data_IF_773746123191
#
_entry.id   IF_773746123191
#
_cell.length_a   1.000
_cell.length_b   1.000
_cell.length_c   1.000
_cell.angle_alpha   90.00
_cell.angle_beta   90.00
_cell.angle_gamma   90.00
#
_symmetry.space_group_name_H-M   'P 1'
#
loop_
_entity.id
_entity.type
_entity.pdbx_description
1 polymer ?
#
# COMPACT_ATOMS: atom_id res chain seq x y z
N UNK A 1 58.89 -68.61 20.96
CA UNK A 1 59.12 -66.96 20.57
C UNK A 1 58.05 -66.71 19.74
N UNK A 2 57.21 -67.88 18.58
CA UNK A 2 56.21 -67.15 17.82
C UNK A 2 55.29 -67.39 18.11
N UNK A 3 54.96 -68.04 19.34
CA UNK A 3 53.48 -67.92 20.31
C UNK A 3 53.11 -66.42 20.56
N UNK A 4 54.41 -65.85 21.32
CA UNK A 4 53.78 -64.57 21.98
C UNK A 4 53.58 -63.58 20.78
N UNK A 5 54.22 -63.88 19.57
CA UNK A 5 53.96 -62.65 18.70
C UNK A 5 52.29 -62.77 18.05
N UNK A 6 52.45 -63.92 18.21
CA UNK A 6 50.40 -64.37 17.18
C UNK A 6 50.26 -64.08 18.69
N UNK A 7 50.03 -64.02 19.52
CA UNK A 7 49.17 -63.45 20.53
C UNK A 7 48.96 -62.52 20.80
N UNK A 8 50.22 -61.57 20.31
CA UNK A 8 50.31 -60.12 20.55
C UNK A 8 49.23 -59.39 19.81
N UNK A 9 49.65 -59.57 18.51
CA UNK A 9 48.84 -59.35 16.86
C UNK A 9 47.48 -60.00 17.31
N UNK A 10 47.05 -60.47 18.01
CA UNK A 10 45.34 -61.04 18.36
C UNK A 10 45.07 -60.24 19.14
N UNK A 11 45.28 -59.74 19.73
CA UNK A 11 45.17 -58.42 20.82
C UNK A 11 45.16 -57.46 20.02
N UNK A 12 46.13 -57.01 19.22
CA UNK A 12 46.56 -55.80 18.91
C UNK A 12 45.00 -56.03 17.58
N UNK A 13 44.52 -57.03 16.99
CA UNK A 13 43.35 -56.90 16.46
C UNK A 13 41.92 -56.76 17.01
N UNK A 14 41.68 -56.85 18.21
CA UNK A 14 40.82 -56.94 18.88
C UNK A 14 40.75 -55.94 19.29
N UNK A 15 41.92 -55.19 20.05
CA UNK A 15 41.42 -54.11 20.93
C UNK A 15 41.44 -52.94 19.83
N UNK A 16 41.70 -53.13 18.06
CA UNK A 16 41.78 -52.45 17.12
C UNK A 16 40.15 -52.36 16.63
N UNK A 17 39.88 -53.87 16.31
CA UNK A 17 38.42 -53.84 16.13
C UNK A 17 37.60 -53.07 17.01
N UNK A 18 37.81 -52.90 18.50
CA UNK A 18 36.79 -52.30 19.71
C UNK A 18 37.15 -50.54 19.62
N UNK A 19 37.99 -50.39 19.21
CA UNK A 19 38.54 -48.59 18.55
C UNK A 19 37.67 -48.28 17.60
N UNK A 20 37.78 -49.07 16.65
CA UNK A 20 37.21 -48.61 15.50
C UNK A 20 35.48 -48.99 15.58
N UNK A 21 34.73 -49.78 15.91
CA UNK A 21 33.93 -50.28 16.60
C UNK A 21 32.68 -48.85 17.62
N UNK A 22 33.64 -48.80 18.52
CA UNK A 22 33.62 -47.23 19.28
C UNK A 22 33.51 -46.10 18.52
N UNK A 23 34.69 -45.93 17.57
CA UNK A 23 33.91 -44.56 16.39
C UNK A 23 32.79 -44.41 15.83
N UNK A 24 32.56 -45.66 15.22
CA UNK A 24 31.23 -46.09 14.22
C UNK A 24 29.87 -45.49 14.83
N UNK A 25 30.23 -45.86 16.18
CA UNK A 25 28.90 -45.78 17.27
C UNK A 25 29.28 -44.13 17.76
N UNK A 26 30.20 -43.42 17.65
CA UNK A 26 30.15 -42.59 17.94
C UNK A 26 29.66 -41.00 16.79
N UNK A 27 30.29 -41.65 15.53
CA UNK A 27 30.05 -40.93 14.40
C UNK A 27 28.38 -40.96 14.07
N UNK A 28 27.86 -42.42 14.65
CA UNK A 28 26.46 -42.31 14.20
C UNK A 28 25.53 -41.24 15.29
N UNK A 29 26.00 -41.49 16.17
CA UNK A 29 25.02 -40.35 17.22
C UNK A 29 25.49 -38.99 16.75
N UNK A 30 26.76 -38.47 16.58
CA UNK A 30 27.12 -37.33 16.02
C UNK A 30 26.24 -37.00 14.64
N UNK A 31 26.17 -37.83 13.96
CA UNK A 31 25.24 -38.17 12.78
C UNK A 31 23.59 -37.84 13.13
N UNK A 32 23.37 -38.22 13.82
CA UNK A 32 22.05 -38.21 14.62
C UNK A 32 21.87 -36.21 15.13
N UNK A 33 22.52 -36.42 15.94
CA UNK A 33 22.28 -35.18 16.73
C UNK A 33 22.26 -33.75 15.39
N UNK A 34 23.71 -33.85 14.33
CA UNK A 34 23.77 -33.21 13.64
C UNK A 34 21.83 -33.01 12.74
N UNK A 35 21.66 -34.15 12.38
CA UNK A 35 20.25 -34.25 11.86
C UNK A 35 19.38 -33.75 12.51
N UNK A 36 18.99 -34.50 13.57
CA UNK A 36 17.88 -32.98 14.62
C UNK A 36 18.18 -32.01 14.47
N UNK A 37 19.50 -31.30 15.31
CA UNK A 37 19.81 -29.87 15.35
C UNK A 37 19.42 -29.05 14.57
N UNK A 38 20.37 -29.49 13.00
CA UNK A 38 20.70 -28.83 11.59
C UNK A 38 19.53 -29.30 10.34
N UNK A 39 19.28 -30.61 10.13
CA UNK A 39 19.46 -30.99 8.63
C UNK A 39 17.35 -30.54 8.81
N UNK A 40 16.68 -31.35 10.57
CA UNK A 40 15.61 -30.89 10.48
C UNK A 40 14.88 -29.48 10.37
N UNK A 41 15.61 -28.47 11.45
CA UNK A 41 14.68 -27.13 11.38
C UNK A 41 14.88 -26.74 9.90
N UNK A 42 15.83 -27.04 9.12
CA UNK A 42 16.42 -26.08 8.14
C UNK A 42 15.06 -26.86 6.85
N UNK A 43 14.97 -27.84 6.89
CA UNK A 43 13.64 -28.71 5.76
C UNK A 43 12.48 -28.02 5.98
N UNK A 44 11.94 -27.86 7.79
CA UNK A 44 10.61 -26.75 8.06
C UNK A 44 10.85 -25.49 7.54
N UNK A 45 11.84 -25.08 7.15
CA UNK A 45 11.79 -23.49 7.30
C UNK A 45 11.69 -23.14 5.09
N UNK A 46 12.22 -24.55 4.48
CA UNK A 46 12.05 -24.76 3.18
C UNK A 46 10.66 -25.22 2.61
N UNK A 47 9.89 -25.77 3.77
CA UNK A 47 8.75 -26.48 3.52
C UNK A 47 7.82 -25.15 3.81
N UNK A 48 8.09 -24.32 4.77
CA UNK A 48 6.92 -23.43 5.21
C UNK A 48 7.28 -22.21 3.84
N UNK A 49 8.32 -22.10 3.31
CA UNK A 49 8.68 -21.17 2.13
C UNK A 49 8.03 -21.58 1.00
N UNK A 50 7.95 -22.84 0.39
CA UNK A 50 7.04 -23.77 -0.57
C UNK A 50 5.72 -23.26 -0.15
N UNK A 51 5.03 -23.85 0.69
CA UNK A 51 4.03 -23.69 0.75
C UNK A 51 3.39 -21.98 1.20
N UNK A 52 4.24 -21.27 0.79
CA UNK A 52 3.81 -20.03 1.02
C UNK A 52 4.01 -19.51 -0.61
N UNK A 53 5.18 -19.75 -1.39
CA UNK A 53 5.14 -19.84 -2.74
C UNK A 53 3.78 -20.80 -3.24
N UNK A 54 2.76 -21.52 -3.11
CA UNK A 54 1.96 -22.23 -3.54
C UNK A 54 0.76 -21.34 -2.87
N UNK A 55 0.36 -20.54 -2.34
CA UNK A 55 -0.66 -19.59 -1.24
C UNK A 55 -1.28 -19.94 -0.49
N UNK A 56 -0.66 -21.37 0.13
CA UNK A 56 -0.99 -21.78 1.49
C UNK A 56 -0.57 -21.63 2.71
N UNK A 57 -0.95 -21.02 3.47
CA UNK A 57 -0.75 -20.79 5.27
C UNK A 57 -0.72 -19.65 5.15
N UNK A 58 -1.67 -19.44 6.62
CA UNK A 58 -1.34 -18.51 7.56
C UNK A 58 -0.44 -18.75 8.87
N UNK A 59 0.00 -20.12 8.87
CA UNK A 59 1.35 -20.71 9.81
C UNK A 59 2.27 -19.68 10.29
N UNK A 60 2.57 -19.31 11.71
CA UNK A 60 3.72 -19.03 11.64
C UNK A 60 4.77 -19.75 11.90
N UNK A 61 6.00 -19.77 11.15
CA UNK A 61 7.20 -20.64 11.49
C UNK A 61 7.51 -20.51 12.17
N UNK A 62 7.37 -21.40 13.37
CA UNK A 62 7.82 -21.46 14.29
C UNK A 62 9.27 -22.20 14.90
N UNK A 63 10.23 -22.06 14.64
CA UNK A 63 11.76 -22.84 14.81
C UNK A 63 12.48 -22.48 15.70
N UNK A 64 12.74 -23.16 16.97
CA UNK A 64 13.59 -22.35 18.13
C UNK A 64 14.57 -22.98 18.61
N UNK A 65 14.95 -23.87 17.55
CA UNK A 65 16.40 -24.84 17.67
C UNK A 65 17.91 -24.05 18.28
N UNK A 66 17.84 -22.96 17.44
CA UNK A 66 19.34 -22.15 17.23
C UNK A 66 18.81 -20.73 17.13
N UNK A 67 19.93 -19.78 17.95
CA UNK A 67 19.23 -18.46 17.58
C UNK A 67 19.29 -18.00 16.32
N UNK A 68 20.41 -18.42 15.20
CA UNK A 68 20.59 -18.12 14.10
C UNK A 68 19.33 -18.93 12.99
N UNK A 69 18.66 -19.75 13.21
CA UNK A 69 17.43 -20.68 12.79
C UNK A 69 16.55 -19.65 13.19
N UNK A 70 16.57 -19.69 14.62
CA UNK A 70 15.39 -18.11 15.35
C UNK A 70 14.83 -17.29 14.19
N UNK A 71 16.05 -16.59 14.33
CA UNK A 71 16.37 -15.34 13.39
C UNK A 71 16.09 -15.11 11.98
N UNK A 72 16.30 -16.53 11.50
CA UNK A 72 15.99 -17.04 10.27
C UNK A 72 14.18 -17.12 10.20
N UNK A 73 13.80 -17.42 10.99
CA UNK A 73 12.48 -18.02 11.00
C UNK A 73 11.78 -16.68 11.82
N UNK A 74 11.90 -15.46 11.84
CA UNK A 74 11.37 -14.45 12.84
C UNK A 74 11.67 -13.51 11.44
N UNK A 75 12.53 -13.67 10.45
CA UNK A 75 12.86 -12.76 9.32
C UNK A 75 11.99 -13.04 8.33
N UNK A 76 11.40 -14.41 8.10
CA UNK A 76 11.05 -15.10 7.28
C UNK A 76 9.54 -14.42 7.92
N UNK A 77 8.51 -15.06 9.16
CA UNK A 77 7.54 -14.74 9.38
C UNK A 77 7.42 -12.56 8.80
N UNK A 78 7.97 -11.75 9.22
CA UNK A 78 8.08 -10.94 8.98
C UNK A 78 7.86 -10.35 7.78
N UNK A 79 8.55 -10.86 6.72
CA UNK A 79 8.24 -11.02 4.92
C UNK A 79 7.00 -11.83 4.87
N UNK A 80 6.11 -12.74 5.38
CA UNK A 80 4.99 -13.12 5.46
C UNK A 80 3.90 -12.43 5.21
N UNK A 81 4.59 -11.61 6.43
CA UNK A 81 3.65 -10.83 7.14
C UNK A 81 3.05 -9.45 6.33
N UNK A 82 4.61 -9.25 5.69
CA UNK A 82 4.33 -7.75 4.60
C UNK A 82 3.80 -8.49 3.32
N UNK A 83 3.81 -9.43 2.85
CA UNK A 83 3.42 -10.13 1.51
C UNK A 83 2.03 -10.58 1.78
N UNK A 84 1.26 -10.90 2.35
CA UNK A 84 -0.06 -11.04 3.43
C UNK A 84 -0.83 -9.67 3.09
N UNK A 85 0.14 -8.54 3.59
CA UNK A 85 -0.65 -7.08 3.87
C UNK A 85 -0.52 -6.58 2.45
N UNK A 86 0.43 -6.81 1.80
CA UNK A 86 0.56 -6.30 0.44
C UNK A 86 -0.75 -7.13 -0.95
N UNK A 87 -0.82 -8.42 -0.40
CA UNK A 87 -1.55 -8.94 -1.23
C UNK A 87 -3.63 -8.67 -0.20
N UNK A 88 -3.84 -8.27 0.58
CA UNK A 88 -5.45 -7.55 1.08
C UNK A 88 -5.09 -6.59 0.48
N UNK A 89 -4.22 -5.96 0.35
CA UNK A 89 -4.40 -4.26 0.02
C UNK A 89 -4.73 -4.29 -1.49
N UNK A 90 -4.06 -5.58 -2.28
CA UNK A 90 -4.44 -5.15 -3.67
C UNK A 90 -5.88 -6.42 -3.84
N UNK A 91 -6.29 -7.02 -3.36
CA UNK A 91 -7.53 -7.65 -3.70
C UNK A 91 -8.67 -6.63 -3.03
N UNK A 92 -8.53 -5.95 -2.05
CA UNK A 92 -9.32 -4.80 -1.65
C UNK A 92 -9.05 -3.52 -2.49
N UNK A 93 -8.18 -3.23 -3.53
CA UNK A 93 -8.17 -2.58 -4.34
C UNK A 93 -8.57 -2.61 -5.68
N UNK A 94 -8.13 -4.01 -6.11
CA UNK A 94 -9.29 -4.54 -7.21
C UNK A 94 -10.68 -4.19 -6.72
N UNK A 95 -11.48 -4.74 -5.28
CA UNK A 95 -12.67 -4.69 -4.93
C UNK A 95 -13.62 -3.40 -5.01
N UNK A 96 -12.71 -2.13 -5.03
CA UNK A 96 -12.87 -1.14 -4.69
C UNK A 96 -13.33 -0.59 -5.82
N UNK A 97 -12.23 -0.60 -6.79
CA UNK A 97 -12.07 -0.22 -8.23
C UNK A 97 -13.16 -0.81 -8.86
N UNK A 98 -13.56 -1.81 -8.86
CA UNK A 98 -14.98 -2.78 -9.32
C UNK A 98 -16.22 -2.03 -8.50
N UNK A 99 -16.27 -1.87 -7.51
CA UNK A 99 -17.35 -0.95 -6.67
C UNK A 99 -17.48 0.67 -7.61
N UNK A 100 -16.50 1.15 -7.20
CA UNK A 100 -16.51 2.75 -8.00
C UNK A 100 -16.88 2.78 -9.27
N UNK A 101 -16.49 1.77 -10.29
CA UNK A 101 -17.20 1.58 -11.65
C UNK A 101 -18.01 1.54 -12.23
N UNK A 102 -18.41 0.56 -11.07
CA UNK A 102 -19.63 -0.27 -11.55
C UNK A 102 -20.83 0.55 -11.03
N UNK A 103 -20.88 1.58 -10.22
CA UNK A 103 -21.82 2.16 -9.83
C UNK A 103 -22.29 3.56 -10.81
N UNK A 104 -21.53 4.08 -11.67
CA UNK A 104 -21.58 5.26 -12.84
C UNK A 104 -22.56 4.32 -13.78
N UNK A 105 -21.44 3.20 -13.96
CA UNK A 105 -21.89 2.26 -15.34
C UNK A 105 -23.41 1.78 -15.42
N UNK A 106 -23.73 1.36 -14.02
CA UNK A 106 -25.21 1.01 -13.73
C UNK A 106 -26.31 2.12 -13.60
N UNK A 107 -26.05 3.30 -13.21
CA UNK A 107 -26.81 4.50 -13.81
C UNK A 107 -26.67 4.68 -15.35
N UNK A 108 -25.54 4.85 -15.41
CA UNK A 108 -25.57 5.08 -17.02
C UNK A 108 -26.96 4.15 -17.76
N UNK A 109 -26.55 2.72 -17.51
CA UNK A 109 -27.53 1.95 -17.88
C UNK A 109 -28.64 2.14 -18.02
N UNK A 110 -29.37 2.66 -16.76
CA UNK A 110 -30.57 2.70 -16.08
C UNK A 110 -31.39 3.72 -17.08
N UNK A 111 -30.38 4.68 -17.32
CA UNK A 111 -31.19 6.34 -17.65
C UNK A 111 -31.40 6.03 -18.80
N UNK A 112 -30.26 5.05 -19.98
CA UNK A 112 -30.49 4.75 -21.05
C UNK A 112 -31.72 3.66 -21.65
N UNK A 113 -31.46 2.91 -20.89
CA UNK A 113 -33.00 1.66 -20.70
C UNK A 113 -34.44 2.50 -20.42
N UNK A 114 -34.23 3.47 -19.43
CA UNK A 114 -35.41 4.65 -19.41
C UNK A 114 -35.50 4.95 -20.36
N UNK A 115 -34.80 5.98 -21.94
CA UNK A 115 -35.31 6.09 -22.67
C UNK A 115 -35.20 4.96 -23.62
N UNK A 116 -34.89 4.26 -24.10
CA UNK A 116 -35.51 2.76 -24.64
C UNK A 116 -36.95 2.33 -24.40
N UNK A 117 -36.94 2.34 -22.97
CA UNK A 117 -38.66 1.79 -22.65
C UNK A 117 -39.79 2.88 -22.86
N UNK A 118 -39.50 4.06 -22.96
CA UNK A 118 -40.73 4.88 -23.34
C UNK A 118 -40.71 5.24 -25.20
N UNK A 119 -42.34 5.21 -25.86
CA UNK A 119 -42.78 5.40 -26.57
C UNK A 119 -42.61 7.26 -26.84
N UNK A 120 -42.29 8.05 -27.60
CA UNK A 120 -42.56 9.52 -27.51
C UNK A 120 -42.25 10.19 -26.76
N UNK A 121 -40.82 9.82 -26.56
CA UNK A 121 -39.86 10.60 -25.24
C UNK A 121 -39.81 12.16 -25.86
N UNK A 122 -40.07 13.28 -24.70
CA UNK A 122 -40.12 14.56 -25.08
C UNK A 122 -38.54 15.05 -25.66
N UNK A 123 -38.59 15.74 -26.32
CA UNK A 123 -36.97 16.53 -26.92
C UNK A 123 -36.45 16.81 -25.65
N UNK A 124 -36.75 17.53 -25.08
CA UNK A 124 -36.45 17.74 -23.47
C UNK A 124 -36.08 17.55 -22.37
N UNK A 125 -36.88 16.09 -22.02
CA UNK A 125 -36.61 15.07 -21.81
C UNK A 125 -35.48 14.26 -21.79
N UNK A 126 -35.36 13.96 -22.96
CA UNK A 126 -34.02 13.32 -23.95
C UNK A 126 -32.78 14.10 -23.97
N UNK A 127 -33.03 15.15 -24.14
CA UNK A 127 -31.88 16.04 -24.00
C UNK A 127 -31.34 16.01 -21.91
N UNK A 128 -32.04 16.22 -21.41
CA UNK A 128 -31.93 15.96 -19.47
C UNK A 128 -31.06 14.11 -19.66
N UNK A 129 -31.67 13.49 -19.72
CA UNK A 129 -31.14 12.12 -19.86
C UNK A 129 -29.51 12.24 -20.37
N UNK A 130 -29.64 12.49 -21.68
CA UNK A 130 -28.41 12.56 -22.50
C UNK A 130 -27.10 13.48 -21.79
N UNK A 131 -27.44 14.38 -21.23
CA UNK A 131 -26.92 15.55 -20.35
C UNK A 131 -26.33 14.67 -18.58
N UNK A 132 -27.32 13.50 -17.91
CA UNK A 132 -26.84 12.90 -16.85
C UNK A 132 -25.82 11.71 -17.59
N UNK A 133 -26.22 11.43 -18.69
CA UNK A 133 -25.50 10.12 -18.89
C UNK A 133 -24.08 10.96 -19.25
N UNK A 134 -23.96 12.07 -19.94
CA UNK A 134 -22.52 12.92 -20.41
C UNK A 134 -21.82 12.93 -19.05
N UNK A 135 -22.61 13.54 -17.78
CA UNK A 135 -22.05 13.56 -16.66
C UNK A 135 -21.54 12.33 -16.10
N UNK A 136 -21.90 11.09 -16.02
CA UNK A 136 -21.70 10.04 -15.69
C UNK A 136 -19.69 9.72 -16.74
N UNK A 137 -20.03 9.81 -17.54
CA UNK A 137 -19.05 9.65 -18.59
C UNK A 137 -17.64 10.26 -17.60
N UNK A 138 -17.99 11.33 -17.43
CA UNK A 138 -16.73 12.62 -17.24
C UNK A 138 -16.40 12.00 -15.57
N UNK A 139 -17.29 11.77 -14.66
CA UNK A 139 -16.97 11.15 -13.89
C UNK A 139 -16.56 9.72 -13.61
N UNK A 140 -16.49 8.93 -14.84
CA UNK A 140 -15.84 7.72 -14.94
C UNK A 140 -14.34 8.42 -15.52
N UNK A 141 -14.53 9.25 -16.34
CA UNK A 141 -13.35 9.57 -16.81
C UNK A 141 -11.88 9.51 -15.61
N UNK A 142 -12.81 10.61 -14.54
CA UNK A 142 -12.36 11.41 -13.70
C UNK A 142 -11.34 10.21 -12.95
N UNK A 143 -12.27 9.19 -12.21
CA UNK A 143 -12.17 7.92 -11.67
C UNK A 143 -10.69 7.54 -11.94
N UNK A 144 -11.13 7.12 -12.83
CA UNK A 144 -10.12 6.04 -14.19
C UNK A 144 -8.34 6.51 -14.00
N UNK A 145 -8.62 8.50 -14.42
CA UNK A 145 -7.17 9.19 -14.64
C UNK A 145 -7.32 9.36 -12.92
N UNK A 146 -7.61 9.25 -12.31
CA UNK A 146 -6.92 9.29 -10.46
C UNK A 146 -6.53 7.43 -10.01
N UNK A 147 -7.31 6.54 -10.50
CA UNK A 147 -6.81 5.73 -10.63
C UNK A 147 -5.27 5.00 -11.25
N UNK A 148 -5.03 5.26 -12.57
CA UNK A 148 -3.86 5.61 -13.48
C UNK A 148 -2.91 6.55 -12.19
N UNK A 149 -3.18 7.73 -12.68
CA UNK A 149 -2.34 8.02 -11.34
C UNK A 149 -1.62 7.89 -10.10
N UNK A 150 -2.28 6.90 -9.10
CA UNK A 150 -2.27 6.20 -8.27
C UNK A 150 -1.26 5.24 -8.13
N UNK A 151 -1.38 4.17 -9.74
CA UNK A 151 -0.30 2.98 -10.38
C UNK A 151 0.41 3.80 -10.52
N UNK A 152 0.76 4.44 -11.11
CA UNK A 152 2.07 5.39 -11.82
C UNK A 152 2.91 5.85 -9.89
N UNK A 153 2.12 6.34 -9.09
CA UNK A 153 2.82 6.79 -8.45
C UNK A 153 3.14 5.82 -7.01
N UNK A 154 2.59 4.31 -7.25
CA UNK A 154 3.03 3.12 -6.71
C UNK A 154 4.16 2.41 -7.05
N UNK A 155 5.11 2.79 -8.37
CA UNK A 155 6.17 2.22 -9.01
C UNK A 155 7.25 2.37 -7.94
N UNK A 156 7.41 2.19 -7.22
CA UNK A 156 8.72 1.67 -6.41
C UNK A 156 10.06 1.77 -7.79
N UNK A 157 10.54 3.02 -8.16
CA UNK A 157 12.03 3.38 -8.65
C UNK A 157 11.75 4.15 -9.80
N UNK A 158 10.41 5.33 -9.81
CA UNK A 158 10.37 6.72 -10.03
C UNK A 158 11.03 7.76 -9.24
N UNK A 159 12.05 8.07 -9.99
CA UNK A 159 13.10 8.67 -9.55
C UNK A 159 12.33 10.32 -9.83
N UNK A 160 12.27 11.12 -8.46
CA UNK A 160 11.68 11.87 -7.99
C UNK A 160 12.11 12.97 -9.26
N UNK A 161 11.66 14.17 -10.23
CA UNK A 161 12.13 15.13 -10.47
C UNK A 161 12.29 16.52 -9.49
N UNK A 162 13.11 16.15 -8.52
CA UNK A 162 13.71 17.54 -7.63
C UNK A 162 14.21 18.79 -8.78
N UNK A 163 13.21 19.77 -8.30
CA UNK A 163 13.89 21.02 -8.64
C UNK A 163 13.40 21.76 -7.73
N UNK A 164 14.65 23.09 -7.64
CA UNK A 164 14.29 24.42 -6.79
C UNK A 164 13.24 25.01 -7.22
N UNK A 165 12.23 25.05 -5.98
CA UNK A 165 10.79 25.91 -6.57
C UNK A 165 10.66 26.72 -5.72
N UNK A 166 9.75 28.21 -6.01
CA UNK A 166 9.09 28.89 -5.19
C UNK A 166 8.25 28.51 -4.92
N UNK A 167 7.81 28.23 -3.22
CA UNK A 167 6.40 27.63 -2.99
C UNK A 167 5.00 28.41 -3.19
N UNK A 168 5.66 30.29 -2.99
CA UNK A 168 4.27 31.16 -2.88
C UNK A 168 3.74 31.23 -4.34
N UNK A 169 4.53 30.88 -5.19
CA UNK A 169 3.87 30.94 -6.56
C UNK A 169 3.31 29.82 -7.38
N UNK A 170 4.01 28.72 -6.80
CA UNK A 170 3.16 27.36 -6.92
C UNK A 170 1.93 27.17 -6.12
N UNK A 171 2.05 27.86 -4.99
CA UNK A 171 0.52 27.86 -4.10
C UNK A 171 -0.47 28.93 -5.43
N UNK A 172 -0.44 30.01 -5.41
CA UNK A 172 -0.74 30.62 -6.20
C UNK A 172 -1.11 29.93 -7.21
N UNK A 173 -0.74 29.26 -8.33
CA UNK A 173 -0.89 29.16 -9.15
C UNK A 173 -2.19 27.46 -9.41
N UNK A 174 -1.78 26.85 -8.21
CA UNK A 174 -2.99 26.15 -7.57
C UNK A 174 -3.89 26.51 -7.50
N UNK A 175 -3.83 27.76 -6.63
CA UNK A 175 -5.54 28.37 -6.05
C UNK A 175 -6.12 28.81 -7.27
N UNK A 176 -5.34 29.49 -8.14
CA UNK A 176 -6.00 30.09 -9.42
C UNK A 176 -6.89 28.92 -10.29
N UNK A 177 -6.13 28.08 -10.21
CA UNK A 177 -6.73 26.73 -10.94
C UNK A 177 -8.10 26.80 -9.88
N UNK A 178 -8.16 26.29 -9.02
CA UNK A 178 -9.31 25.85 -7.95
C UNK A 178 -10.66 27.30 -7.68
N UNK A 179 -10.03 28.07 -8.04
CA UNK A 179 -10.46 29.57 -7.68
C UNK A 179 -12.39 29.16 -8.52
N UNK A 180 -12.59 29.04 -9.72
CA UNK A 180 -13.76 28.79 -10.55
C UNK A 180 -14.91 28.16 -9.75
N UNK A 181 -13.94 26.73 -9.45
CA UNK A 181 -14.62 25.62 -8.31
C UNK A 181 -14.95 26.08 -7.27
N UNK A 182 -14.40 26.91 -6.56
CA UNK A 182 -14.80 27.62 -5.46
C UNK A 182 -16.08 28.84 -5.61
N UNK A 183 -15.91 29.19 -6.84
CA UNK A 183 -16.79 30.42 -7.13
C UNK A 183 -18.18 29.90 -7.06
N UNK A 184 -18.17 28.15 -8.07
CA UNK A 184 -19.37 27.82 -8.16
C UNK A 184 -20.30 27.19 -6.91
N UNK A 185 -19.04 27.20 -5.71
CA UNK A 185 -20.06 26.60 -4.62
C UNK A 185 -20.12 27.46 -3.40
N UNK A 186 -19.64 28.99 -3.61
CA UNK A 186 -19.75 30.40 -3.19
C UNK A 186 -18.89 29.80 -2.16
N UNK A 187 -17.68 29.55 -1.84
CA UNK A 187 -16.91 29.19 -1.18
C UNK A 187 -15.45 30.12 -1.46
N UNK A 188 -15.13 30.78 -0.38
CA UNK A 188 -14.20 32.27 -0.69
C UNK A 188 -12.86 30.92 -0.09
N UNK A 189 -11.55 31.40 -0.80
CA UNK A 189 -10.22 31.15 -0.93
C UNK A 189 -9.48 32.12 -0.83
N UNK A 190 -8.95 31.88 0.54
CA UNK A 190 -7.73 33.21 1.06
C UNK A 190 -6.66 32.19 1.12
N UNK A 191 -5.59 33.10 0.59
CA UNK A 191 -4.10 32.81 0.53
C UNK A 191 -3.02 33.46 2.05
N UNK A 192 -2.57 33.32 2.59
CA UNK A 192 -1.90 33.60 3.69
C UNK A 192 -0.44 33.31 3.38
N UNK A 193 0.18 34.07 3.21
CA UNK A 193 2.43 33.78 3.50
C UNK A 193 3.02 34.92 3.97
N UNK A 194 3.71 34.56 4.61
CA UNK A 194 4.42 35.72 5.96
C UNK A 194 5.88 35.91 4.90
N UNK A 195 6.40 34.67 4.47
CA UNK A 195 7.51 35.41 3.41
C UNK A 195 7.70 34.42 2.08
N UNK A 196 8.59 34.81 1.62
CA UNK A 196 8.83 33.68 0.57
C UNK A 196 9.89 32.81 0.81
N UNK A 197 9.19 31.64 0.22
CA UNK A 197 9.64 30.23 0.47
C UNK A 197 10.39 29.62 -0.87
N UNK A 198 11.54 28.76 -0.77
CA UNK A 198 11.99 28.16 -1.75
C UNK A 198 12.04 26.85 -1.16
N UNK A 199 12.05 25.58 -2.00
CA UNK A 199 12.26 24.31 -1.25
C UNK A 199 12.64 23.51 -3.00
N UNK A 200 13.24 21.84 -2.75
CA UNK A 200 13.73 21.34 -3.70
C UNK A 200 12.53 20.31 -3.14
N UNK A 201 11.56 20.26 -4.54
CA UNK A 201 10.56 19.61 -4.72
C UNK A 201 9.92 18.58 -5.90
N UNK A 202 9.19 18.18 -6.33
CA UNK A 202 9.08 17.31 -7.25
C UNK A 202 7.55 17.84 -7.59
N UNK A 203 7.42 18.96 -8.45
CA UNK A 203 5.98 19.84 -8.63
C UNK A 203 5.21 18.85 -8.82
N UNK A 204 5.04 17.99 -9.97
CA UNK A 204 3.83 17.28 -10.05
C UNK A 204 3.42 16.97 -9.30
N UNK A 205 4.05 15.99 -7.86
CA UNK A 205 3.57 15.50 -7.16
C UNK A 205 2.71 16.28 -6.03
N UNK A 206 3.98 17.20 -5.78
CA UNK A 206 3.55 18.28 -5.24
C UNK A 206 2.32 18.90 -5.06
N UNK A 207 2.07 19.36 -6.30
CA UNK A 207 0.79 20.46 -7.03
C UNK A 207 -0.17 19.41 -6.74
N UNK A 208 0.03 17.81 -7.13
CA UNK A 208 -0.98 17.18 -6.97
C UNK A 208 -1.83 17.07 -5.72
N UNK A 209 -0.99 16.90 -4.41
CA UNK A 209 -0.94 16.59 -2.90
C UNK A 209 -1.64 17.94 -2.62
N UNK A 210 -1.99 19.23 -2.85
CA UNK A 210 -2.09 20.35 -2.71
C UNK A 210 -3.44 20.42 -3.27
N UNK A 211 -3.39 20.56 -4.35
CA UNK A 211 -4.65 20.45 -5.14
C UNK A 211 -5.86 19.25 -4.69
N UNK A 212 -5.19 18.49 -4.69
CA UNK A 212 -6.04 17.33 -3.97
C UNK A 212 -6.82 17.85 -1.74
N UNK A 213 -6.01 18.25 -1.41
CA UNK A 213 -6.37 18.81 -0.09
C UNK A 213 -6.99 20.25 -0.36
N UNK A 214 -6.64 20.91 -1.22
CA UNK A 214 -8.15 22.13 -1.71
C UNK A 214 -9.20 21.68 -2.05
N UNK A 215 -9.38 21.10 -2.76
CA UNK A 215 -10.35 20.48 -3.65
C UNK A 215 -11.28 19.46 -2.87
N UNK A 216 -10.56 19.09 -1.85
CA UNK A 216 -11.37 17.98 -0.88
C UNK A 216 -12.45 19.58 0.65
N UNK A 217 -11.56 20.59 0.60
CA UNK A 217 -11.70 21.48 1.11
C UNK A 217 -12.81 22.29 0.61
N UNK A 218 -13.36 22.51 -0.41
CA UNK A 218 -13.88 22.78 -1.44
C UNK A 218 -15.48 22.33 -1.21
N UNK A 219 -15.01 20.74 -1.51
CA UNK A 219 -16.25 19.92 -1.77
C UNK A 219 -16.94 19.75 -0.94
N UNK A 220 -16.04 19.75 0.32
CA UNK A 220 -17.07 19.50 1.83
C UNK A 220 -17.21 20.64 2.59
N UNK A 221 -17.20 21.82 2.13
CA UNK A 221 -17.59 22.83 2.54
C UNK A 221 -19.02 23.31 2.91
N UNK A 222 -19.73 24.18 3.18
CA UNK A 222 -20.70 24.60 3.45
C UNK A 222 -20.75 25.74 2.61
N UNK A 223 -21.95 26.12 1.83
CA UNK A 223 -22.18 27.24 1.60
C UNK A 223 -22.04 28.64 1.91
N UNK A 224 -21.23 29.35 1.04
CA UNK A 224 -20.83 30.16 1.52
C UNK A 224 -19.56 30.45 2.97
N UNK A 225 -18.96 29.31 2.75
CA UNK A 225 -17.93 28.97 3.58
C UNK A 225 -16.73 29.90 2.89
N UNK A 226 -15.89 29.11 3.76
CA UNK A 226 -14.09 29.52 3.42
C UNK A 226 -13.20 28.04 3.05
N UNK A 227 -11.90 28.20 2.51
CA UNK A 227 -10.82 27.72 2.57
C UNK A 227 -9.81 28.56 3.19
N UNK A 228 -9.04 28.65 3.97
CA UNK A 228 -7.69 29.65 3.90
C UNK A 228 -6.61 27.99 3.70
N UNK A 229 -5.88 29.00 3.11
CA UNK A 229 -3.92 28.28 3.05
C UNK A 229 -2.99 29.05 3.34
N UNK A 230 -2.35 28.59 4.56
CA UNK A 230 -1.48 29.28 4.91
C UNK A 230 0.14 28.56 4.43
N UNK A 231 1.23 29.52 4.30
CA UNK A 231 2.21 29.12 4.00
C UNK A 231 3.48 29.97 5.22
N UNK A 232 3.73 29.33 6.11
CA UNK A 232 4.90 29.26 7.09
C UNK A 232 6.46 28.23 7.09
N UNK A 233 6.98 29.07 7.19
CA UNK A 233 8.55 28.30 7.40
C UNK A 233 9.42 28.31 8.72
N UNK A 234 10.37 27.43 8.97
CA UNK A 234 11.13 27.83 10.45
C UNK A 234 12.50 27.63 9.39
N UNK A 235 13.78 27.41 10.03
CA UNK A 235 14.84 27.09 9.68
C UNK A 235 15.08 25.71 8.68
N UNK A 236 14.58 25.14 9.22
CA UNK A 236 14.50 23.80 8.27
C UNK A 236 13.23 23.33 7.64
N UNK A 237 12.10 23.48 7.76
CA UNK A 237 10.84 23.05 7.38
C UNK A 237 10.10 24.39 6.56
N UNK A 238 9.07 24.13 5.81
CA UNK A 238 8.03 24.62 5.56
C UNK A 238 6.98 23.72 5.75
N UNK A 239 5.70 24.82 6.07
CA UNK A 239 4.73 24.32 6.12
C UNK A 239 3.61 24.83 5.65
N UNK A 240 2.41 23.69 5.13
CA UNK A 240 0.92 23.95 4.32
C UNK A 240 0.19 23.84 5.11
N UNK A 241 -0.73 25.04 5.29
CA UNK A 241 -2.19 24.28 6.30
C UNK A 241 -2.95 24.81 6.00
N UNK A 242 -3.59 23.16 5.09
CA UNK A 242 -5.43 23.78 4.73
C UNK A 242 -6.52 23.83 5.47
N UNK A 243 -6.93 25.11 5.90
CA UNK A 243 -8.11 24.77 6.90
C UNK A 243 -9.53 25.29 6.34
N UNK A 244 -10.53 24.84 6.44
CA UNK A 244 -11.93 24.91 6.12
C UNK A 244 -13.05 24.69 6.86
N UNK A 245 -13.77 25.65 6.14
CA UNK A 245 -15.42 25.61 7.26
C UNK A 245 -16.21 24.49 6.80
N UNK A 246 -16.09 23.92 6.34
CA UNK A 246 -16.92 22.57 6.15
C UNK A 246 -17.91 22.03 6.73
N UNK A 247 -17.75 20.71 6.61
CA UNK A 247 -18.68 20.05 7.19
C UNK A 247 -17.66 18.70 8.49
N UNK A 248 -16.50 19.05 8.63
CA UNK A 248 -15.67 18.30 9.39
C UNK A 248 -15.39 16.68 9.13
N UNK A 249 -14.78 15.91 10.32
CA UNK A 249 -14.83 14.76 9.72
C UNK A 249 -14.69 14.33 11.51
N UNK A 250 -15.54 12.84 11.41
CA UNK A 250 -15.83 12.74 12.59
C UNK A 250 -14.81 12.21 13.40
N UNK A 251 -14.75 12.14 14.75
CA UNK A 251 -13.31 11.73 15.16
C UNK A 251 -12.69 10.05 14.79
N UNK A 252 -13.57 9.50 14.87
CA UNK A 252 -13.82 7.86 14.45
C UNK A 252 -12.98 7.14 12.94
N UNK A 253 -13.82 8.38 11.93
CA UNK A 253 -12.97 8.39 10.45
C UNK A 253 -11.67 9.24 10.58
N UNK A 254 -11.39 9.62 11.21
CA UNK A 254 -9.77 10.30 11.16
C UNK A 254 -9.08 9.63 11.14
N UNK A 255 -8.73 8.51 11.55
CA UNK A 255 -7.67 7.20 11.90
C UNK A 255 -7.56 6.59 10.22
N UNK A 256 -8.60 6.96 9.82
CA UNK A 256 -8.92 6.14 8.62
C UNK A 256 -9.03 7.11 6.75
N UNK A 257 -8.52 8.27 7.04
CA UNK A 257 -9.00 9.54 6.10
C UNK A 257 -7.76 9.00 5.09
N UNK A 258 -6.62 8.84 5.10
CA UNK A 258 -5.57 8.13 4.41
C UNK A 258 -5.33 6.95 3.78
N UNK A 259 -6.69 6.44 4.28
CA UNK A 259 -6.70 5.02 3.63
C UNK A 259 -6.98 5.17 1.68
N UNK A 260 -7.01 4.31 1.16
CA UNK A 260 -7.53 4.33 -0.03
C UNK A 260 -8.64 4.17 -0.17
N UNK A 261 -9.43 4.56 -1.19
CA UNK A 261 -11.07 4.29 -0.74
C UNK A 261 -11.65 4.42 -0.12
N UNK A 262 -11.04 5.21 1.54
CA UNK A 262 -12.00 5.50 2.40
C UNK A 262 -13.00 6.45 2.14
N UNK A 263 -13.92 6.65 2.30
CA UNK A 263 -15.02 7.50 2.63
C UNK A 263 -15.91 7.89 3.55
N UNK A 264 -16.19 9.05 4.25
CA UNK A 264 -17.03 9.04 5.88
C UNK A 264 -18.35 8.81 5.19
N UNK A 265 -18.82 9.23 4.06
CA UNK A 265 -20.38 8.69 3.62
C UNK A 265 -20.27 7.48 2.70
N UNK A 266 -20.99 6.57 2.78
CA UNK A 266 -21.08 5.26 1.81
C UNK A 266 -22.02 5.64 1.06
N UNK A 267 -23.15 6.76 1.17
CA UNK A 267 -24.37 6.86 0.74
C UNK A 267 -24.11 7.20 -1.07
#
# INVERSE_FOLDING_TARGET
>A
STDSIEDSIHILYTQGGLIIGLFMILLAIAAVIFADGVVRPLRKITSAIENVSAGYSDDILHVDTYTETKNISESINKMMGRLKLLDDSREEFVSNVSHELKTPMTSMKVLADSLLEQENVPVEMYQEFMGDIAKEIDRENKIITDLLSLVKMDKKGQTLNIESMNINNLLEQILKRLRPIAQQKNVEIVMESFRPVTAEIDETKFSLAISNLVENAIKYNRDNGWVHVSLNADHKFFYIKVEDSGIGIPEEDQAYIFERFYRVDKS
#
